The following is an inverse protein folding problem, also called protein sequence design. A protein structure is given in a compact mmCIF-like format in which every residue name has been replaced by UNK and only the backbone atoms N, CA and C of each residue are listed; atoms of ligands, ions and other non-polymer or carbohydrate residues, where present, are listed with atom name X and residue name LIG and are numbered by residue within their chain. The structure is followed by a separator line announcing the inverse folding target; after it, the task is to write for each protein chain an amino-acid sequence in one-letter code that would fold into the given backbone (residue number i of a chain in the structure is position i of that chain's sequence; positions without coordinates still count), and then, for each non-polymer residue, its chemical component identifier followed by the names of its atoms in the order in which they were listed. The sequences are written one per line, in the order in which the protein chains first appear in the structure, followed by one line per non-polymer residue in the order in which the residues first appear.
data_IF_226838904834
#
_entry.id   IF_226838904834
#
_cell.length_a   1.000
_cell.length_b   1.000
_cell.length_c   1.000
_cell.angle_alpha   90.00
_cell.angle_beta   90.00
_cell.angle_gamma   90.00
#
_symmetry.space_group_name_H-M   'P 1'
#
loop_
_entity.id
_entity.type
_entity.pdbx_description
1 polymer ?
#
# COMPACT_ATOMS: atom_id res chain seq x y z
N UNK A 1 -50.54 -14.79 -13.10
CA UNK A 1 -50.06 -15.56 -12.19
C UNK A 1 -48.32 -16.41 -11.97
N UNK A 2 -47.94 -15.95 -10.83
CA UNK A 2 -46.38 -15.94 -10.77
C UNK A 2 -45.04 -16.12 -11.75
N UNK A 3 -44.69 -15.00 -12.00
CA UNK A 3 -43.61 -14.78 -12.77
C UNK A 3 -43.11 -13.59 -12.29
N UNK A 4 -43.76 -12.78 -11.60
CA UNK A 4 -42.97 -11.98 -10.72
C UNK A 4 -42.22 -11.90 -9.12
N UNK A 5 -42.41 -13.44 -9.28
CA UNK A 5 -41.19 -14.05 -8.10
C UNK A 5 -39.67 -14.51 -7.77
N UNK A 6 -39.17 -14.29 -9.09
CA UNK A 6 -38.01 -15.05 -9.52
C UNK A 6 -36.90 -13.74 -9.85
N UNK A 7 -37.56 -12.83 -10.31
CA UNK A 7 -36.63 -11.20 -10.15
C UNK A 7 -36.16 -10.83 -8.68
N UNK A 8 -36.55 -11.59 -7.45
CA UNK A 8 -36.22 -11.17 -6.42
C UNK A 8 -34.78 -12.40 -6.02
N UNK A 9 -34.74 -12.85 -6.32
CA UNK A 9 -34.01 -14.09 -6.29
C UNK A 9 -32.25 -13.19 -6.91
N UNK A 10 -32.34 -13.00 -8.57
CA UNK A 10 -30.97 -12.54 -8.56
C UNK A 10 -30.26 -11.28 -8.19
N UNK A 11 -31.33 -10.56 -7.00
CA UNK A 11 -30.61 -9.25 -6.80
C UNK A 11 -29.57 -9.56 -5.89
N UNK A 12 -29.53 -10.83 -5.24
CA UNK A 12 -28.43 -11.33 -3.88
C UNK A 12 -27.37 -12.52 -4.53
N UNK A 13 -27.31 -12.32 -5.56
CA UNK A 13 -26.62 -12.90 -6.37
C UNK A 13 -25.01 -12.09 -6.80
N UNK A 14 -24.52 -10.86 -6.08
CA UNK A 14 -23.54 -10.53 -6.37
C UNK A 14 -22.62 -11.79 -6.31
N UNK A 15 -21.65 -11.76 -7.06
CA UNK A 15 -20.66 -12.91 -6.54
C UNK A 15 -19.70 -11.90 -5.78
N UNK A 16 -19.58 -12.31 -4.66
CA UNK A 16 -18.52 -11.97 -3.13
C UNK A 16 -17.41 -12.16 -3.91
N UNK A 17 -16.26 -10.83 -4.37
CA UNK A 17 -15.15 -11.11 -5.01
C UNK A 17 -14.41 -12.38 -4.04
N UNK A 18 -14.03 -13.61 -4.30
CA UNK A 18 -13.91 -14.70 -3.58
C UNK A 18 -12.47 -14.89 -3.86
N UNK A 19 -12.00 -14.77 -2.96
CA UNK A 19 -10.45 -15.83 -3.11
C UNK A 19 -10.16 -17.10 -2.56
N UNK A 20 -9.65 -17.99 -3.12
CA UNK A 20 -9.27 -19.07 -3.15
C UNK A 20 -7.69 -19.34 -2.42
N UNK A 21 -6.69 -17.96 -2.33
CA UNK A 21 -5.44 -18.21 -1.72
C UNK A 21 -4.69 -16.15 -1.55
N UNK A 22 -3.92 -16.35 -0.45
CA UNK A 22 -3.41 -15.26 -0.21
C UNK A 22 -2.92 -14.60 -1.73
N UNK A 23 -2.83 -14.89 -2.74
CA UNK A 23 -2.28 -14.30 -3.90
C UNK A 23 -3.54 -14.10 -4.63
N UNK A 24 -4.62 -14.19 -4.23
CA UNK A 24 -5.83 -13.16 -4.49
C UNK A 24 -6.03 -11.94 -4.19
N UNK A 25 -5.77 -11.79 -3.10
CA UNK A 25 -5.73 -10.27 -2.13
C UNK A 25 -4.34 -9.44 -2.60
N UNK A 26 -4.67 -8.39 -2.90
CA UNK A 26 -3.63 -7.55 -3.11
C UNK A 26 -2.84 -6.80 -1.50
N UNK A 27 -1.95 -6.20 -2.01
CA UNK A 27 -1.52 -5.21 -0.69
C UNK A 27 -1.33 -6.31 0.44
N UNK A 28 -0.86 -7.36 0.47
CA UNK A 28 -0.86 -8.33 1.33
C UNK A 28 -2.05 -8.48 2.46
N UNK A 29 -2.87 -8.71 1.91
CA UNK A 29 -4.24 -9.31 2.63
C UNK A 29 -3.92 -10.35 2.70
N UNK A 30 -4.72 -10.92 3.24
CA UNK A 30 -4.93 -12.70 3.78
C UNK A 30 -6.66 -13.21 2.81
N UNK A 31 -6.60 -14.58 2.58
CA UNK A 31 -7.55 -15.12 1.89
C UNK A 31 -8.52 -15.89 3.47
N UNK A 32 -9.42 -14.78 3.56
CA UNK A 32 -10.09 -15.94 5.05
C UNK A 32 -11.05 -17.01 4.76
N UNK A 33 -11.48 -17.93 6.08
CA UNK A 33 -12.07 -19.72 5.43
C UNK A 33 -13.20 -19.11 4.52
N UNK A 34 -14.01 -17.76 4.82
CA UNK A 34 -15.35 -17.51 4.25
C UNK A 34 -15.09 -16.94 2.47
N UNK A 35 -13.64 -17.32 2.09
CA UNK A 35 -13.42 -16.86 0.28
C UNK A 35 -13.31 -15.22 0.75
N UNK A 36 -12.98 -14.21 1.63
CA UNK A 36 -13.17 -13.30 1.65
C UNK A 36 -12.18 -12.91 1.86
N UNK A 37 -11.85 -11.71 1.22
CA UNK A 37 -9.85 -11.06 1.67
C UNK A 37 -10.02 -10.21 2.96
N UNK A 38 -9.35 -10.60 3.80
CA UNK A 38 -8.74 -10.02 4.87
C UNK A 38 -8.18 -8.60 4.61
N UNK A 39 -8.58 -7.40 4.58
CA UNK A 39 -7.26 -6.45 4.07
C UNK A 39 -6.60 -6.01 5.49
N UNK A 40 -4.99 -5.60 5.33
CA UNK A 40 -4.75 -4.93 6.34
C UNK A 40 -4.72 -3.91 6.49
N UNK A 41 -4.50 -2.71 7.65
CA UNK A 41 -4.96 -1.75 8.18
C UNK A 41 -4.36 -0.84 7.27
N UNK A 42 -5.22 0.22 6.50
CA UNK A 42 -5.31 1.06 5.73
C UNK A 42 -5.04 0.55 3.65
N UNK A 43 -5.64 -0.38 3.70
CA UNK A 43 -6.30 -1.02 2.82
C UNK A 43 -7.53 -1.36 2.67
N UNK A 44 -8.42 -1.42 1.56
CA UNK A 44 -10.03 -1.97 1.56
C UNK A 44 -10.06 -2.26 -0.08
N UNK A 45 -11.40 -2.39 -0.22
CA UNK A 45 -11.97 -3.16 -1.25
C UNK A 45 -12.12 -4.62 -1.19
N UNK A 46 -12.73 -5.10 -2.13
CA UNK A 46 -13.33 -6.77 -1.92
C UNK A 46 -11.88 -7.53 -2.01
N UNK A 47 -11.07 -7.28 -2.77
CA UNK A 47 -9.58 -7.70 -3.00
C UNK A 47 -8.50 -6.92 -2.50
N UNK A 48 -8.81 -6.07 -1.73
CA UNK A 48 -7.97 -4.54 -1.15
C UNK A 48 -7.39 -3.97 -1.82
N UNK A 49 -7.25 -3.65 -2.87
CA UNK A 49 -7.14 -2.77 -4.51
C UNK A 49 -6.87 -1.82 -3.88
N UNK A 50 -7.99 -1.32 -2.92
CA UNK A 50 -7.66 0.52 -2.44
C UNK A 50 -6.95 0.09 -1.45
N UNK A 51 -5.73 1.46 -1.33
CA UNK A 51 -4.94 1.92 -0.35
C UNK A 51 -5.30 3.49 0.29
N UNK A 52 -5.99 3.10 1.39
CA UNK A 52 -6.19 4.52 2.06
C UNK A 52 -5.22 5.12 2.22
N UNK A 53 -5.13 6.75 1.59
CA UNK A 53 -4.46 7.67 1.53
C UNK A 53 -3.89 8.24 0.15
N UNK A 54 -3.67 7.04 -0.35
CA UNK A 54 -3.38 7.28 -2.12
C UNK A 54 -4.35 8.06 -2.97
N UNK A 55 -5.57 8.27 -2.46
CA UNK A 55 -6.16 9.49 -3.14
C UNK A 55 -5.98 10.65 -3.20
N UNK A 56 -5.39 10.96 -1.85
CA UNK A 56 -4.93 12.34 -1.47
C UNK A 56 -3.34 12.55 -2.11
N UNK A 57 -2.82 11.25 -1.86
CA UNK A 57 -1.40 11.30 -2.27
C UNK A 57 -1.38 12.13 -3.87
N UNK A 58 -1.01 13.16 -4.20
CA UNK A 58 -0.50 12.88 -5.26
C UNK A 58 0.24 12.83 -6.25
N UNK A 59 1.16 11.01 -6.02
CA UNK A 59 1.88 10.46 -6.31
C UNK A 59 2.16 10.76 -7.76
N UNK A 60 3.49 11.20 -8.38
CA UNK A 60 3.28 11.02 -10.12
C UNK A 60 3.42 9.21 -10.43
N UNK A 61 2.38 9.03 -11.40
CA UNK A 61 1.96 7.91 -11.64
C UNK A 61 3.01 7.36 -12.88
N UNK A 62 3.89 8.41 -13.33
CA UNK A 62 4.93 8.29 -14.38
C UNK A 62 6.25 7.84 -13.65
N UNK A 63 6.58 8.67 -12.35
CA UNK A 63 7.88 8.12 -11.38
C UNK A 63 8.00 7.13 -10.51
N UNK A 64 6.53 7.19 -9.84
CA UNK A 64 6.00 6.51 -8.65
C UNK A 64 4.72 5.80 -8.60
N UNK A 65 4.63 4.90 -7.70
CA UNK A 65 3.43 4.10 -7.76
C UNK A 65 2.99 3.86 -6.02
N UNK A 66 1.64 4.28 -5.49
CA UNK A 66 1.11 4.12 -4.75
C UNK A 66 1.51 3.04 -4.02
N UNK A 67 2.25 2.55 -2.33
CA UNK A 67 2.35 1.28 -2.21
C UNK A 67 2.03 1.77 -0.41
N UNK A 68 1.28 0.76 -0.06
CA UNK A 68 0.69 0.31 1.26
C UNK A 68 1.99 0.24 2.57
N UNK A 69 2.46 0.94 3.36
CA UNK A 69 3.09 0.64 4.14
C UNK A 69 2.70 0.69 5.26
N UNK A 70 3.07 -0.91 5.33
CA UNK A 70 2.53 -1.83 6.48
C UNK A 70 3.06 -0.95 7.84
N UNK A 71 3.70 -0.05 7.98
CA UNK A 71 4.34 0.22 9.79
C UNK A 71 3.49 1.25 9.94
N UNK A 72 3.28 2.45 8.96
CA UNK A 72 2.51 4.07 8.85
C UNK A 72 0.78 3.60 8.64
N UNK A 73 0.60 2.39 8.29
CA UNK A 73 -0.83 2.19 7.79
C UNK A 73 -1.77 3.11 7.41
N UNK A 74 -0.76 3.80 6.03
CA UNK A 74 -1.33 4.37 4.86
C UNK A 74 -0.16 4.14 3.79
N UNK A 75 -1.13 4.61 2.10
CA UNK A 75 -0.48 5.03 1.06
C UNK A 75 0.97 5.88 1.28
N UNK A 76 2.08 5.61 0.80
CA UNK A 76 3.09 6.32 0.38
C UNK A 76 3.79 6.20 -1.11
N UNK A 77 3.83 7.43 -1.13
CA UNK A 77 4.37 6.77 -2.89
C UNK A 77 5.86 6.51 -2.75
N UNK A 78 6.48 5.40 -3.78
CA UNK A 78 7.83 5.05 -3.64
C UNK A 78 8.05 4.99 -5.47
N UNK A 79 9.38 5.44 -5.01
CA UNK A 79 9.44 5.32 -6.73
C UNK A 79 9.42 4.17 -7.62
N UNK A 80 9.21 4.01 -8.88
CA UNK A 80 9.20 2.83 -9.36
C UNK A 80 10.87 2.51 -9.55
N UNK A 81 11.59 3.44 -9.75
CA UNK A 81 13.04 2.82 -9.53
C UNK A 81 13.64 2.81 -7.95
N UNK A 82 13.54 1.42 -7.42
CA UNK A 82 13.86 1.27 -6.27
C UNK A 82 15.65 1.95 -5.84
N UNK A 83 16.05 2.23 -6.22
CA UNK A 83 17.46 2.67 -6.30
C UNK A 83 17.47 4.56 -5.43
N UNK A 84 15.93 5.09 -6.19
CA UNK A 84 15.89 6.01 -5.47
C UNK A 84 14.47 6.55 -4.43
N UNK A 85 14.63 7.73 -3.73
CA UNK A 85 13.66 7.76 -2.67
C UNK A 85 12.85 8.67 -3.26
N UNK A 86 11.63 9.04 -3.00
CA UNK A 86 10.57 9.69 -3.26
C UNK A 86 11.01 11.20 -1.80
N UNK A 87 10.75 12.14 -2.94
CA UNK A 87 10.73 13.58 -1.76
C UNK A 87 10.64 14.49 -2.78
N UNK A 88 9.58 15.23 -2.23
CA UNK A 88 9.12 16.60 -2.79
C UNK A 88 8.11 16.26 -4.23
N UNK A 89 7.89 14.94 -4.64
CA UNK A 89 6.94 14.89 -6.35
C UNK A 89 8.32 14.82 -7.12
N UNK A 90 9.47 14.22 -6.43
CA UNK A 90 10.72 13.92 -7.09
C UNK A 90 11.81 12.22 -7.09
N UNK A 91 11.62 12.16 -7.86
CA UNK A 91 12.61 10.55 -7.38
C UNK A 91 13.97 10.93 -7.12
N UNK A 92 14.68 11.13 -6.53
CA UNK A 92 16.12 11.36 -5.95
C UNK A 92 16.85 10.25 -5.43
N UNK A 93 18.10 9.79 -6.38
CA UNK A 93 19.08 8.62 -5.65
C UNK A 93 19.12 8.76 -4.45
N UNK A 94 19.55 7.39 -3.90
CA UNK A 94 19.91 7.26 -2.76
C UNK A 94 21.84 7.86 -2.83
N UNK A 95 21.96 9.02 -1.80
CA UNK A 95 23.47 9.36 -1.83
C UNK A 95 23.82 8.30 -1.32
N UNK A 96 25.51 7.77 -2.14
CA UNK A 96 26.28 6.77 -1.64
C UNK A 96 27.23 7.38 -0.32
N UNK A 97 26.92 6.80 0.45
CA UNK A 97 27.84 7.60 1.68
C UNK A 97 28.93 7.00 1.47
N UNK A 98 30.02 7.92 0.59
CA UNK A 98 31.23 6.92 0.11
C UNK A 98 32.34 6.97 1.65
N UNK A 99 32.42 5.78 2.10
CA UNK A 99 33.51 5.22 3.43
C UNK A 99 32.98 5.50 4.60
N UNK A 100 31.94 5.08 5.15
CA UNK A 100 31.94 5.17 7.01
C UNK A 100 32.75 4.37 6.87
N UNK A 101 33.35 3.92 7.92
CA UNK A 101 33.94 2.16 8.43
C UNK A 101 32.72 1.73 8.93
N UNK A 102 32.67 0.36 9.50
CA UNK A 102 31.53 -0.52 9.85
C UNK A 102 32.06 -0.46 11.20
N UNK A 103 32.45 0.74 12.35
CA UNK A 103 32.79 0.60 13.32
C UNK A 103 31.86 1.58 14.06
N UNK A 104 30.70 2.04 13.81
CA UNK A 104 30.16 3.19 14.53
C UNK A 104 28.93 2.43 14.87
N UNK A 105 29.19 1.57 16.06
CA UNK A 105 29.28 1.41 17.61
C UNK A 105 27.81 2.18 17.72
N UNK A 106 26.96 1.87 18.39
CA UNK A 106 25.56 2.64 19.78
C UNK A 106 25.80 3.79 20.29
N UNK A 107 24.83 4.72 19.63
CA UNK A 107 24.41 5.89 20.19
C UNK A 107 24.97 7.31 19.28
N UNK A 108 24.93 7.30 18.60
CA UNK A 108 25.28 8.90 17.86
C UNK A 108 25.24 9.21 16.53
N UNK A 109 23.85 8.25 15.72
CA UNK A 109 23.40 8.80 14.97
C UNK A 109 21.72 9.53 15.19
N UNK A 110 21.68 9.63 16.31
CA UNK A 110 20.83 10.71 16.63
C UNK A 110 20.75 12.15 16.53
N UNK A 111 21.95 12.90 16.08
CA UNK A 111 21.85 14.40 15.94
C UNK A 111 21.85 14.70 14.62
N UNK A 112 21.76 13.82 13.06
CA UNK A 112 21.62 14.32 11.76
C UNK A 112 20.36 14.02 11.29
N UNK A 113 19.43 14.47 11.74
CA UNK A 113 18.44 14.53 11.01
C UNK A 113 17.81 15.99 12.02
N UNK A 114 18.53 17.49 11.58
CA UNK A 114 18.05 18.75 11.87
C UNK A 114 17.22 18.81 10.32
N UNK A 115 15.52 18.25 9.99
CA UNK A 115 14.88 18.77 9.13
C UNK A 115 14.82 19.97 9.73
N UNK A 116 15.04 21.47 8.92
CA UNK A 116 14.50 22.65 9.40
C UNK A 116 13.28 23.03 9.67
N UNK A 117 13.21 22.96 10.91
CA UNK A 117 12.01 23.99 11.51
C UNK A 117 12.40 25.23 12.14
N UNK A 118 11.66 26.34 11.39
CA UNK A 118 12.21 28.09 11.43
C UNK A 118 13.41 28.44 10.89
#
# INVERSE_FOLDING_TARGET
MFTWLFAIAVFFLSPTASCKSNSDCENGGTCGKDQVCECKEGSSGDRCEIIKGCEKLACDDQISNCVLDVKAKKGMCECKEKTKLYVNHKCIGKCKVQNVPDTFNDIQVLKIIRFGKT
#
